data_IF_270769459740
#
_entry.id   IF_270769459740
#
_cell.length_a   1.000
_cell.length_b   1.000
_cell.length_c   1.000
_cell.angle_alpha   90.00
_cell.angle_beta   90.00
_cell.angle_gamma   90.00
#
_symmetry.space_group_name_H-M   'P 1'
#
loop_
_entity.id
_entity.type
_entity.pdbx_description
1 polymer ?
#
# COMPACT_ATOMS: atom_id res chain seq x y z
N UNK A 1 -71.33 22.11 15.88
CA UNK A 1 -71.10 23.22 14.96
C UNK A 1 -71.08 22.27 13.81
N UNK A 2 -70.67 21.48 12.86
CA UNK A 2 -71.27 22.44 10.95
C UNK A 2 -69.81 23.13 11.12
N UNK A 3 -69.32 22.54 9.67
CA UNK A 3 -70.07 22.46 8.24
C UNK A 3 -68.96 21.77 7.72
N UNK A 4 -69.35 20.84 6.71
CA UNK A 4 -68.87 20.45 5.86
C UNK A 4 -69.04 21.74 4.31
N UNK A 5 -68.62 21.25 3.11
CA UNK A 5 -68.93 21.39 1.95
C UNK A 5 -67.69 20.63 1.16
N UNK A 6 -68.18 20.01 -0.40
CA UNK A 6 -67.52 19.32 -1.15
C UNK A 6 -67.24 20.31 -2.07
N UNK A 7 -66.41 20.16 -3.24
CA UNK A 7 -66.57 20.00 -4.41
C UNK A 7 -64.94 20.24 -5.33
N UNK A 8 -64.87 19.42 -6.60
CA UNK A 8 -65.27 17.99 -7.50
C UNK A 8 -63.78 18.14 -8.09
N UNK A 9 -63.74 16.93 -8.81
CA UNK A 9 -63.00 16.50 -10.16
C UNK A 9 -62.04 17.16 -10.83
N UNK A 10 -60.88 16.34 -11.32
CA UNK A 10 -60.37 16.30 -12.29
C UNK A 10 -59.84 15.01 -12.62
N UNK A 11 -60.24 14.00 -13.73
CA UNK A 11 -58.94 13.10 -13.58
C UNK A 11 -58.59 13.62 -14.50
N UNK A 12 -57.24 12.66 -14.31
CA UNK A 12 -56.12 13.18 -15.41
C UNK A 12 -56.00 11.79 -15.62
N UNK A 13 -56.37 10.96 -16.78
CA UNK A 13 -55.52 9.78 -18.03
C UNK A 13 -54.27 10.28 -18.38
N UNK A 14 -53.35 9.95 -17.67
CA UNK A 14 -51.65 9.85 -17.94
C UNK A 14 -51.63 7.84 -18.71
N UNK A 15 -51.78 8.26 -20.03
CA UNK A 15 -51.60 7.10 -20.78
C UNK A 15 -50.00 7.11 -20.91
N UNK A 16 -49.09 6.03 -20.20
CA UNK A 16 -47.68 5.82 -20.14
C UNK A 16 -47.56 4.68 -21.27
N UNK A 17 -47.27 4.63 -22.36
CA UNK A 17 -46.95 3.81 -23.39
C UNK A 17 -45.64 2.71 -23.06
N UNK A 18 -45.58 1.64 -23.30
CA UNK A 18 -44.93 0.47 -22.98
C UNK A 18 -43.93 1.05 -23.91
N UNK A 19 -42.60 1.78 -23.85
CA UNK A 19 -41.10 1.31 -24.86
C UNK A 19 -40.94 0.13 -25.03
N UNK A 20 -41.18 -0.82 -25.79
CA UNK A 20 -40.21 -1.80 -25.69
C UNK A 20 -38.77 -1.59 -26.13
N UNK A 21 -37.75 -1.70 -25.16
CA UNK A 21 -36.83 -1.39 -25.82
C UNK A 21 -36.01 -2.47 -26.05
N UNK A 22 -36.11 -3.16 -27.45
CA UNK A 22 -35.15 -3.59 -28.40
C UNK A 22 -33.60 -3.25 -28.06
N UNK A 23 -32.91 -4.59 -27.02
CA UNK A 23 -31.65 -4.46 -26.89
C UNK A 23 -30.58 -4.47 -27.68
N UNK A 24 -30.39 -2.91 -28.82
CA UNK A 24 -29.52 -3.05 -30.02
C UNK A 24 -28.12 -3.42 -29.64
N UNK A 25 -27.59 -4.30 -29.52
CA UNK A 25 -26.15 -4.54 -29.41
C UNK A 25 -25.03 -3.55 -29.61
N UNK A 26 -24.52 -2.94 -29.32
CA UNK A 26 -23.10 -1.98 -29.47
C UNK A 26 -22.26 -2.90 -30.37
N UNK A 27 -22.16 -2.96 -31.77
CA UNK A 27 -21.20 -2.98 -32.41
C UNK A 27 -19.47 -2.38 -31.77
N UNK A 28 -19.23 -2.18 -31.01
CA UNK A 28 -18.34 -1.72 -30.13
C UNK A 28 -16.82 -2.35 -31.05
N UNK A 29 -16.28 -1.72 -31.59
CA UNK A 29 -14.94 -1.97 -32.27
C UNK A 29 -13.94 -2.51 -31.45
N UNK A 30 -13.20 -3.70 -31.89
CA UNK A 30 -12.34 -4.63 -31.19
C UNK A 30 -11.31 -3.74 -31.11
N UNK A 31 -10.94 -2.39 -30.78
CA UNK A 31 -9.76 -2.02 -30.58
C UNK A 31 -9.70 -2.67 -28.83
N UNK A 32 -8.91 -3.84 -28.47
CA UNK A 32 -8.36 -4.43 -27.60
C UNK A 32 -6.75 -3.18 -27.51
N UNK A 33 -7.42 -1.82 -26.83
CA UNK A 33 -6.46 -1.70 -25.87
C UNK A 33 -6.20 -2.61 -24.58
N UNK A 34 -5.00 -2.92 -25.05
CA UNK A 34 -4.74 -3.95 -24.05
C UNK A 34 -4.29 -2.58 -22.96
N UNK A 35 -4.74 -2.74 -22.37
CA UNK A 35 -5.10 -2.12 -20.33
C UNK A 35 -3.68 -2.97 -19.98
N UNK A 36 -2.05 -2.60 -20.28
CA UNK A 36 -1.26 -3.25 -19.65
C UNK A 36 -1.21 -2.61 -18.38
N UNK A 37 -2.17 -3.58 -17.83
CA UNK A 37 -2.12 -3.10 -16.10
C UNK A 37 -0.75 -3.77 -15.85
N UNK A 38 -0.17 -2.54 -15.85
CA UNK A 38 1.29 -2.21 -14.67
C UNK A 38 1.59 -3.47 -13.80
N UNK A 39 1.91 -4.29 -13.79
CA UNK A 39 1.42 -5.11 -12.60
C UNK A 39 2.00 -4.65 -11.83
N UNK A 40 1.81 -4.04 -11.13
CA UNK A 40 3.21 -2.96 -10.14
C UNK A 40 3.63 -3.90 -9.02
N UNK A 41 4.86 -3.59 -9.38
CA UNK A 41 5.91 -4.69 -8.45
C UNK A 41 6.02 -4.20 -7.65
N UNK A 42 5.39 -5.38 -6.81
CA UNK A 42 4.69 -5.57 -5.70
C UNK A 42 5.55 -6.85 -4.50
N UNK A 43 7.21 -6.18 -4.19
CA UNK A 43 7.76 -7.13 -3.81
C UNK A 43 7.26 -8.40 -3.03
N UNK A 44 7.51 -9.92 -2.66
CA UNK A 44 6.72 -10.64 -1.79
C UNK A 44 7.31 -10.51 -0.57
N UNK A 45 8.70 -10.37 -0.02
CA UNK A 45 8.64 -9.92 0.93
C UNK A 45 9.91 -8.68 1.04
N UNK A 46 9.32 -7.57 2.29
CA UNK A 46 10.17 -6.36 2.42
C UNK A 46 11.10 -6.86 3.63
N UNK A 47 12.31 -6.69 4.01
CA UNK A 47 13.32 -6.75 5.12
C UNK A 47 13.70 -5.15 5.66
N UNK A 48 13.14 -5.53 7.31
CA UNK A 48 13.58 -4.25 7.45
C UNK A 48 15.00 -4.32 9.12
N UNK A 49 15.78 -3.41 8.73
CA UNK A 49 17.17 -4.09 9.68
C UNK A 49 17.73 -2.37 10.10
N UNK A 50 19.21 -2.99 10.30
CA UNK A 50 19.95 -1.79 10.60
C UNK A 50 21.17 -2.61 9.72
N UNK A 51 21.55 -0.86 9.36
CA UNK A 51 22.87 -0.63 8.30
C UNK A 51 23.93 -0.13 9.34
N UNK A 52 24.46 -0.84 9.59
CA UNK A 52 26.03 -1.38 10.18
C UNK A 52 27.21 -0.31 10.08
N UNK A 53 27.13 0.27 9.37
CA UNK A 53 28.15 1.13 8.50
C UNK A 53 27.17 2.80 8.92
N UNK A 54 26.08 3.09 8.80
CA UNK A 54 25.36 3.92 9.28
C UNK A 54 25.18 4.22 10.08
N UNK A 55 26.04 5.31 11.05
CA UNK A 55 25.89 5.68 11.96
C UNK A 55 25.62 7.20 12.70
N UNK A 56 24.78 7.55 13.31
CA UNK A 56 24.82 9.07 14.24
C UNK A 56 25.69 9.34 14.83
N UNK A 57 25.73 10.43 15.16
CA UNK A 57 27.57 10.90 16.24
C UNK A 57 27.53 10.18 17.52
N UNK A 58 26.36 9.39 17.71
CA UNK A 58 26.49 8.40 18.93
C UNK A 58 26.52 7.09 18.58
N UNK A 59 27.05 6.88 17.41
CA UNK A 59 27.15 5.42 16.94
C UNK A 59 26.00 4.19 16.82
N UNK A 60 25.00 5.06 16.86
CA UNK A 60 23.41 4.46 16.64
C UNK A 60 23.30 3.63 14.60
N UNK A 61 22.94 2.45 14.74
CA UNK A 61 22.72 2.02 13.44
C UNK A 61 21.75 2.37 12.91
N UNK A 62 21.44 3.52 11.63
CA UNK A 62 20.40 3.51 11.10
C UNK A 62 19.50 2.16 10.65
N UNK A 63 18.31 2.76 10.67
CA UNK A 63 17.26 1.51 10.07
C UNK A 63 16.86 1.61 8.49
N UNK A 64 16.93 0.73 7.69
CA UNK A 64 16.94 0.22 6.43
C UNK A 64 16.42 -0.71 5.99
N UNK A 65 15.59 -0.24 4.89
CA UNK A 65 14.50 -1.21 4.16
C UNK A 65 15.00 -1.45 2.87
N UNK A 66 14.82 -2.89 2.69
CA UNK A 66 15.19 -3.68 1.10
C UNK A 66 14.44 -4.78 1.17
N UNK A 67 14.44 -4.92 -0.44
CA UNK A 67 13.29 -6.65 -0.81
C UNK A 67 14.25 -7.60 -0.67
N UNK A 68 13.54 -8.56 -0.26
CA UNK A 68 14.00 -9.91 0.32
C UNK A 68 14.02 -10.43 -0.68
N UNK A 69 15.65 -10.91 -1.31
CA UNK A 69 16.51 -11.55 -2.00
C UNK A 69 17.06 -10.41 -3.59
N UNK A 70 17.08 -9.20 -2.90
CA UNK A 70 17.66 -8.42 -3.54
C UNK A 70 19.23 -7.82 -2.73
N UNK A 71 20.14 -7.61 -3.17
CA UNK A 71 21.09 -7.14 -2.55
C UNK A 71 21.14 -5.80 -1.83
N UNK A 72 21.06 -5.98 -0.10
CA UNK A 72 20.88 -4.30 0.41
C UNK A 72 22.10 -4.15 0.08
N UNK A 73 23.03 -4.37 -0.07
CA UNK A 73 24.57 -3.33 -0.35
C UNK A 73 24.19 -2.54 -1.71
N UNK A 74 23.47 -2.76 -2.46
CA UNK A 74 23.29 -2.22 -3.55
C UNK A 74 21.52 -1.78 -3.69
N UNK A 75 20.60 -2.38 -3.28
CA UNK A 75 19.67 -1.98 -3.27
C UNK A 75 18.87 -1.75 -1.79
N UNK A 76 18.99 -0.60 -1.25
CA UNK A 76 18.29 -0.17 0.10
C UNK A 76 17.75 0.80 0.03
N UNK A 77 17.00 1.35 0.72
CA UNK A 77 16.54 2.40 1.51
C UNK A 77 17.00 2.88 2.95
N UNK A 78 17.29 3.73 2.68
CA UNK A 78 18.08 4.12 4.07
C UNK A 78 16.50 5.18 4.79
N UNK A 79 15.84 4.61 5.99
CA UNK A 79 14.53 5.16 6.84
C UNK A 79 15.05 6.16 7.69
N UNK A 80 16.22 6.64 7.42
CA UNK A 80 16.78 7.84 8.59
C UNK A 80 16.46 7.95 9.94
N UNK A 81 16.48 7.17 10.60
CA UNK A 81 15.85 7.10 11.61
C UNK A 81 17.11 5.79 12.35
N UNK A 82 17.47 5.73 13.65
CA UNK A 82 18.60 5.39 14.40
C UNK A 82 18.07 4.52 15.59
N UNK A 83 18.57 3.44 15.66
CA UNK A 83 18.35 2.32 16.57
C UNK A 83 17.75 2.60 17.89
N UNK A 84 17.97 3.24 18.60
CA UNK A 84 17.22 3.62 19.73
C UNK A 84 15.82 5.62 19.62
N UNK A 85 16.26 5.92 18.48
CA UNK A 85 15.53 6.80 18.35
C UNK A 85 13.95 6.68 17.94
N UNK A 86 13.26 5.86 18.80
CA UNK A 86 11.97 4.56 18.83
C UNK A 86 12.05 4.01 17.83
N UNK A 87 11.18 3.06 17.22
CA UNK A 87 11.06 2.00 15.92
C UNK A 87 10.64 3.12 15.21
N UNK A 88 11.11 2.07 13.64
CA UNK A 88 11.26 3.09 11.90
C UNK A 88 9.60 3.08 11.72
N UNK A 89 8.13 3.71 12.79
CA UNK A 89 7.16 3.79 12.87
C UNK A 89 6.47 5.49 12.07
N UNK A 90 5.45 5.12 11.67
CA UNK A 90 5.05 6.07 10.57
C UNK A 90 6.06 6.41 9.91
N UNK A 91 7.12 5.97 9.36
CA UNK A 91 7.85 6.16 8.46
C UNK A 91 7.79 6.22 6.91
N UNK A 92 7.38 6.99 6.44
CA UNK A 92 7.35 6.75 4.48
C UNK A 92 8.65 6.36 4.13
N UNK A 93 8.51 5.30 3.30
CA UNK A 93 9.87 4.88 2.45
C UNK A 93 9.62 4.51 1.10
N UNK A 94 10.25 4.83 -0.20
CA UNK A 94 10.20 3.89 -1.06
C UNK A 94 11.23 3.13 -1.37
N UNK A 95 10.99 1.88 -1.58
CA UNK A 95 12.18 0.54 -2.36
C UNK A 95 12.43 1.10 -3.63
N UNK A 96 13.76 1.16 -3.98
CA UNK A 96 13.96 0.98 -5.32
C UNK A 96 13.26 0.18 -6.33
N UNK A 97 13.22 0.36 -7.10
CA UNK A 97 12.29 -0.26 -8.41
C UNK A 97 11.12 -0.54 -8.38
N UNK A 98 10.25 0.49 -7.46
CA UNK A 98 8.78 0.42 -6.59
C UNK A 98 8.68 1.36 -6.96
N UNK A 99 7.31 1.37 -7.25
CA UNK A 99 6.21 2.73 -7.88
C UNK A 99 5.62 2.94 -6.10
N UNK A 100 6.08 2.97 -5.17
CA UNK A 100 4.76 2.76 -4.12
C UNK A 100 5.70 3.20 -2.69
N UNK A 101 4.78 4.32 -2.24
CA UNK A 101 6.00 4.43 -0.82
C UNK A 101 5.28 3.55 -0.02
N UNK A 102 6.03 2.96 1.25
CA UNK A 102 5.76 1.74 2.10
C UNK A 102 5.56 2.78 3.73
N UNK A 103 5.07 2.30 4.86
CA UNK A 103 5.02 3.06 5.88
C UNK A 103 5.19 1.16 6.73
N UNK A 104 5.47 1.62 7.94
CA UNK A 104 5.48 0.70 9.00
C UNK A 104 4.85 1.27 10.29
N UNK A 105 3.44 -0.01 10.33
CA UNK A 105 2.71 0.41 11.80
C UNK A 105 2.49 -0.59 12.64
N UNK A 106 2.06 -0.22 13.90
CA UNK A 106 1.87 -1.29 14.72
C UNK A 106 3.16 -1.61 15.77
N UNK A 107 4.47 -0.62 16.03
CA UNK A 107 5.08 -0.78 16.67
C UNK A 107 5.24 -0.64 18.40
N UNK A 108 5.51 -1.83 18.56
CA UNK A 108 4.76 -1.65 19.99
C UNK A 108 3.80 -3.19 20.53
N UNK A 109 3.72 -3.47 19.14
CA UNK A 109 2.47 -5.27 19.08
C UNK A 109 2.74 -5.57 17.60
N UNK A 110 1.45 -6.18 17.08
CA UNK A 110 1.71 -6.26 15.54
C UNK A 110 2.39 -5.33 14.68
N UNK A 111 3.33 -5.81 14.22
CA UNK A 111 3.67 -5.14 13.10
C UNK A 111 3.19 -5.20 11.96
N UNK A 112 2.88 -3.80 10.46
CA UNK A 112 2.05 -4.23 9.85
C UNK A 112 3.16 -3.67 8.48
N UNK A 113 2.68 -3.90 7.32
CA UNK A 113 3.79 -2.69 6.39
C UNK A 113 2.43 -1.89 5.35
N UNK A 114 2.21 -0.50 5.40
CA UNK A 114 0.97 0.01 4.52
C UNK A 114 1.51 -0.09 3.57
N UNK A 115 0.93 0.49 2.26
CA UNK A 115 1.06 0.85 1.06
C UNK A 115 0.65 2.68 0.91
N UNK A 116 1.64 3.30 0.51
CA UNK A 116 0.95 4.78 0.61
C UNK A 116 0.53 5.38 1.69
N UNK A 117 0.69 4.69 3.23
CA UNK A 117 0.22 4.67 4.11
C UNK A 117 -1.60 4.74 3.98
N UNK A 118 -2.16 3.88 3.32
CA UNK A 118 -3.70 3.73 3.16
C UNK A 118 -4.22 2.27 2.82
N UNK A 119 -3.41 1.57 2.50
CA UNK A 119 -3.46 0.22 2.33
C UNK A 119 -2.84 -0.55 2.89
N UNK A 120 -2.91 -1.64 4.23
CA UNK A 120 -2.07 -2.45 4.80
C UNK A 120 -2.27 -3.79 3.19
N UNK A 121 -0.57 -3.90 3.52
CA UNK A 121 -0.36 -4.74 2.31
C UNK A 121 0.38 -5.91 2.96
N UNK A 122 1.32 -6.21 4.16
CA UNK A 122 1.58 -6.90 4.62
C UNK A 122 1.63 -7.09 6.44
N UNK A 123 2.00 -8.47 7.19
CA UNK A 123 1.84 -8.09 8.32
C UNK A 123 3.93 -8.96 8.10
N UNK A 124 4.16 -7.56 10.00
CA UNK A 124 5.87 -8.41 9.95
C UNK A 124 5.81 -9.10 10.99
N UNK A 125 7.07 -9.86 10.40
CA UNK A 125 7.58 -10.93 11.74
C UNK A 125 9.12 -10.60 11.88
N UNK A 126 9.24 -10.73 13.35
CA UNK A 126 10.46 -10.98 13.68
C UNK A 126 11.43 -11.76 13.21
N UNK A 127 12.07 -11.89 12.43
CA UNK A 127 13.68 -12.81 11.21
C UNK A 127 14.76 -12.09 11.71
N UNK A 128 15.22 -12.01 12.63
CA UNK A 128 16.47 -11.66 12.67
C UNK A 128 17.90 -12.04 11.44
N UNK A 129 18.24 -11.49 10.91
CA UNK A 129 19.47 -12.23 10.04
C UNK A 129 20.81 -10.93 9.41
N UNK A 130 21.55 -11.33 8.81
CA UNK A 130 22.72 -10.88 8.68
C UNK A 130 23.15 -11.15 7.62
N UNK A 131 23.20 -9.74 6.66
CA UNK A 131 23.83 -9.90 5.54
C UNK A 131 25.30 -9.18 5.32
N UNK A 132 26.19 -9.46 5.20
CA UNK A 132 27.57 -8.88 4.60
C UNK A 132 28.00 -8.11 3.02
N UNK A 133 28.41 -7.05 3.18
CA UNK A 133 28.89 -6.10 2.03
C UNK A 133 30.10 -6.61 1.86
N UNK A 134 30.96 -6.29 0.42
CA UNK A 134 32.07 -6.13 0.26
C UNK A 134 32.59 -5.27 1.10
N UNK A 135 33.85 -4.74 1.73
CA UNK A 135 34.46 -3.12 2.31
C UNK A 135 33.65 -3.43 3.63
N UNK A 136 33.00 -4.63 4.63
CA UNK A 136 32.94 -4.74 5.59
C UNK A 136 31.60 -4.00 6.30
N UNK A 137 30.52 -3.28 5.36
CA UNK A 137 29.26 -2.97 5.62
C UNK A 137 28.45 -4.53 5.74
N UNK A 138 27.43 -3.95 6.68
CA UNK A 138 26.60 -5.00 7.46
C UNK A 138 25.28 -4.80 7.54
N UNK A 139 24.27 -5.10 6.94
CA UNK A 139 22.53 -5.05 7.40
C UNK A 139 22.45 -6.12 8.17
N UNK A 140 21.83 -5.31 9.64
CA UNK A 140 21.04 -6.75 10.34
C UNK A 140 19.79 -6.52 10.24
N UNK A 141 19.15 -7.46 9.86
CA UNK A 141 17.83 -7.78 9.66
C UNK A 141 17.32 -7.65 11.22
N UNK A 142 16.08 -7.58 11.25
CA UNK A 142 15.28 -7.41 12.04
C UNK A 142 14.27 -7.60 12.04
N UNK A 143 13.33 -7.26 10.98
CA UNK A 143 11.47 -7.90 10.77
C UNK A 143 11.85 -7.85 9.24
N UNK A 144 10.86 -9.23 9.25
CA UNK A 144 10.33 -9.61 8.03
C UNK A 144 9.07 -9.46 7.67
N UNK A 145 8.48 -8.57 6.62
CA UNK A 145 7.11 -8.08 5.63
C UNK A 145 6.92 -9.37 4.93
N UNK A 146 5.95 -9.79 5.37
CA UNK A 146 4.96 -10.79 4.22
C UNK A 146 3.91 -9.88 3.64
N UNK A 147 4.23 -9.83 2.14
CA UNK A 147 3.44 -8.96 1.50
C UNK A 147 2.09 -9.46 0.72
N UNK A 148 0.67 -9.62 1.43
CA UNK A 148 -0.28 -10.14 0.44
C UNK A 148 -0.83 -9.94 -0.61
#
# INVERSE_FOLDING_TARGET
MQFSLSTASAAVLVVFSALSSTMAAPTGDNTLTSQVNKRANIPGRVNIGLNDKRYNTDGKSMWTAWVNGADPCHKHTDLNVYKDSESPCNIRFELPDMDYQYSMQGCGGDLTLWKNGIEKVGNCQWAPGHVGCVAGAGYTGQWQCILN
#
